data_IF_518714615225
#
_entry.id   IF_518714615225
#
_cell.length_a   1.000
_cell.length_b   1.000
_cell.length_c   1.000
_cell.angle_alpha   90.00
_cell.angle_beta   90.00
_cell.angle_gamma   90.00
#
_symmetry.space_group_name_H-M   'P 1'
#
loop_
_entity.id
_entity.type
_entity.pdbx_description
1 polymer ?
#
# COMPACT_ATOMS: atom_id res chain seq x y z
N UNK A 1 40.60 8.81 -7.67
CA UNK A 1 39.15 8.39 -7.90
C UNK A 1 38.11 7.70 -7.10
N UNK A 2 38.53 6.92 -6.12
CA UNK A 2 37.49 6.16 -5.26
C UNK A 2 36.56 7.23 -4.70
N UNK A 3 37.19 8.58 -4.36
CA UNK A 3 36.36 9.34 -3.69
C UNK A 3 35.29 10.10 -4.17
N UNK A 4 35.25 9.72 -5.90
CA UNK A 4 34.01 10.36 -6.24
C UNK A 4 32.61 9.64 -6.25
N UNK A 5 33.25 8.39 -6.26
CA UNK A 5 31.87 7.34 -6.01
C UNK A 5 31.38 7.02 -4.75
N UNK A 6 32.10 7.13 -3.78
CA UNK A 6 31.85 7.28 -2.32
C UNK A 6 30.95 8.76 -1.85
N UNK A 7 30.93 9.69 -2.55
CA UNK A 7 30.28 10.99 -2.96
C UNK A 7 28.89 10.37 -3.68
N UNK A 8 28.69 10.51 -4.52
CA UNK A 8 27.77 10.09 -5.23
C UNK A 8 26.28 9.37 -4.54
N UNK A 9 27.29 7.96 -3.88
CA UNK A 9 26.50 6.98 -3.25
C UNK A 9 26.03 7.52 -2.10
N UNK A 10 27.05 8.40 -1.60
CA UNK A 10 26.27 9.63 0.02
C UNK A 10 25.09 10.22 -0.47
N UNK A 11 25.30 11.30 -1.39
CA UNK A 11 24.44 11.91 -2.07
C UNK A 11 23.08 11.43 -2.52
N UNK A 12 23.36 10.17 -2.98
CA UNK A 12 22.21 9.64 -3.49
C UNK A 12 21.33 8.47 -2.40
N UNK A 13 21.89 8.46 -1.33
CA UNK A 13 21.70 8.13 0.10
C UNK A 13 20.78 9.07 0.53
N UNK A 14 21.33 10.17 0.70
CA UNK A 14 20.52 11.52 1.24
C UNK A 14 19.54 11.90 0.89
N UNK A 15 19.36 12.04 -0.70
CA UNK A 15 18.37 12.62 -1.60
C UNK A 15 17.40 11.31 -1.33
N UNK A 16 17.34 9.71 -1.22
CA UNK A 16 16.49 9.04 -1.15
C UNK A 16 15.97 9.18 0.62
N UNK A 17 16.85 9.64 1.61
CA UNK A 17 16.55 9.75 2.89
C UNK A 17 15.89 11.35 3.44
N UNK A 18 15.95 11.80 2.13
CA UNK A 18 15.20 13.10 2.29
C UNK A 18 13.87 13.12 1.07
N UNK A 19 13.42 12.02 0.35
CA UNK A 19 12.36 11.84 0.02
C UNK A 19 11.61 11.15 1.10
N UNK A 20 10.30 11.57 1.40
CA UNK A 20 9.17 10.53 2.30
C UNK A 20 8.92 9.20 2.06
N UNK A 21 8.43 8.34 2.90
CA UNK A 21 8.26 7.14 2.93
C UNK A 21 7.08 6.86 2.37
N UNK A 22 6.48 5.50 1.64
CA UNK A 22 5.59 5.25 2.11
C UNK A 22 4.86 3.91 2.24
N UNK A 23 4.34 3.05 2.62
CA UNK A 23 3.63 1.96 3.06
C UNK A 23 2.77 1.75 2.06
N UNK A 24 2.61 0.77 1.36
CA UNK A 24 1.36 -0.20 0.66
C UNK A 24 0.94 -1.37 0.97
N UNK A 25 -0.27 -1.80 1.83
CA UNK A 25 -0.28 -2.19 2.02
C UNK A 25 -1.67 -3.54 1.23
N UNK A 26 -1.52 -4.43 0.35
CA UNK A 26 -1.91 -4.19 -0.73
C UNK A 26 -2.54 -6.16 -0.78
N UNK A 27 -3.95 -5.88 -1.35
CA UNK A 27 -4.99 -7.10 -1.49
C UNK A 27 -3.94 -8.13 -2.52
N UNK A 28 -4.59 -9.00 -2.81
CA UNK A 28 -4.66 -10.25 -3.73
C UNK A 28 -5.17 -9.96 -4.92
N UNK A 29 -5.68 -9.04 -5.39
CA UNK A 29 -6.29 -8.81 -6.72
C UNK A 29 -8.00 -7.95 -6.97
N UNK A 30 -8.31 -7.77 -8.29
CA UNK A 30 -9.49 -7.35 -8.48
C UNK A 30 -8.88 -5.88 -8.78
N UNK A 31 -9.76 -4.71 -8.52
CA UNK A 31 -9.54 -3.40 -8.65
C UNK A 31 -8.18 -2.93 -7.53
N UNK A 32 -8.79 -3.43 -6.40
CA UNK A 32 -7.48 -3.09 -5.47
C UNK A 32 -6.00 -3.47 -6.45
N UNK A 33 -5.80 -4.64 -6.56
CA UNK A 33 -4.52 -5.21 -7.86
C UNK A 33 -4.11 -3.85 -8.16
N UNK A 34 -5.08 -3.39 -9.34
CA UNK A 34 -4.80 -2.22 -10.58
C UNK A 34 -4.29 -1.17 -9.76
N UNK A 35 -4.72 -0.50 -8.67
CA UNK A 35 -4.84 0.30 -8.32
C UNK A 35 -3.67 0.59 -7.01
N UNK A 36 -3.23 -0.45 -6.60
CA UNK A 36 -2.28 -0.33 -5.96
C UNK A 36 -1.04 -0.56 -6.88
N UNK A 37 -0.81 -1.50 -8.15
CA UNK A 37 0.01 -0.87 -8.91
C UNK A 37 0.54 0.27 -9.44
N UNK A 38 -0.80 1.21 -9.92
CA UNK A 38 -0.37 2.44 -10.40
C UNK A 38 -0.22 3.15 -9.23
N UNK A 39 -0.37 3.20 -7.89
CA UNK A 39 -0.08 4.08 -6.72
C UNK A 39 1.12 4.34 -6.63
N UNK A 40 1.93 3.08 -6.67
CA UNK A 40 2.89 2.83 -6.36
C UNK A 40 4.36 3.21 -6.94
N UNK A 41 4.05 2.43 -8.00
CA UNK A 41 4.58 3.32 -9.88
C UNK A 41 4.57 4.84 -9.66
N UNK A 42 3.43 5.90 -9.57
CA UNK A 42 3.76 7.24 -9.29
C UNK A 42 3.75 7.83 -7.97
N UNK A 43 4.05 6.89 -7.02
CA UNK A 43 4.67 7.66 -6.07
C UNK A 43 6.21 7.39 -5.95
N UNK A 44 6.77 6.21 -6.32
CA UNK A 44 8.02 6.14 -6.59
C UNK A 44 8.77 6.90 -7.73
N UNK A 45 8.14 7.00 -8.73
CA UNK A 45 8.44 7.71 -10.13
C UNK A 45 8.18 9.03 -10.10
N UNK A 46 7.16 9.89 -9.87
CA UNK A 46 6.49 11.11 -9.76
C UNK A 46 6.85 12.12 -8.69
N UNK A 47 6.86 11.56 -7.54
CA UNK A 47 6.99 11.62 -6.16
C UNK A 47 8.44 11.46 -5.40
N UNK A 48 9.19 10.73 -5.83
CA UNK A 48 10.41 10.12 -5.55
C UNK A 48 10.11 9.44 -4.17
N UNK A 49 8.97 9.08 -3.75
CA UNK A 49 9.41 8.35 -2.31
C UNK A 49 9.73 6.95 -2.64
N UNK A 50 10.27 6.87 -1.20
CA UNK A 50 10.51 5.30 -1.34
C UNK A 50 9.46 4.53 -0.07
N UNK A 51 9.30 3.50 -1.75
CA UNK A 51 8.07 2.53 -2.01
C UNK A 51 8.03 1.43 -1.01
N UNK A 52 7.58 0.61 0.08
CA UNK A 52 7.57 -0.56 0.35
C UNK A 52 6.06 -0.85 0.20
N UNK A 53 5.93 -1.97 -0.63
CA UNK A 53 4.90 -3.01 -0.82
C UNK A 53 4.73 -4.10 -0.20
N UNK A 54 3.59 -4.76 0.32
CA UNK A 54 3.69 -5.56 1.35
C UNK A 54 2.51 -5.72 0.52
N UNK A 55 2.15 -7.30 -0.31
CA UNK A 55 1.60 -8.01 -1.24
C UNK A 55 1.04 -8.99 -0.92
N UNK A 56 -0.23 -9.44 -0.78
CA UNK A 56 -0.65 -10.95 -0.35
C UNK A 56 0.01 -11.41 -1.60
N UNK A 57 0.67 -13.22 -1.03
CA UNK A 57 0.63 -13.64 -1.78
C UNK A 57 -0.28 -14.38 -2.49
N UNK A 58 -1.11 -14.88 -2.17
CA UNK A 58 -2.41 -15.24 -2.71
C UNK A 58 -2.81 -14.72 -4.32
N UNK A 59 -1.85 -13.59 -4.66
CA UNK A 59 -2.16 -12.69 -5.91
C UNK A 59 -1.99 -14.13 -7.10
N UNK A 60 -2.75 -13.37 -7.89
CA UNK A 60 -2.25 -14.39 -9.49
C UNK A 60 -1.02 -13.77 -10.28
N UNK A 61 0.40 -14.10 -10.01
CA UNK A 61 1.24 -13.46 -10.21
C UNK A 61 1.62 -13.70 -11.76
N UNK A 62 0.55 -14.53 -12.21
CA UNK A 62 0.77 -14.38 -13.95
C UNK A 62 -0.27 -13.74 -14.84
N UNK A 63 -1.11 -12.60 -13.78
CA UNK A 63 -1.93 -12.12 -14.39
C UNK A 63 -1.91 -10.58 -14.04
N UNK A 64 -2.21 -9.46 -15.04
CA UNK A 64 -2.15 -7.89 -14.54
C UNK A 64 -2.61 -8.06 -13.46
N UNK A 65 -2.68 -6.74 -12.40
CA UNK A 65 -1.29 -6.05 -13.01
C UNK A 65 0.11 -7.05 -12.48
N UNK A 66 0.04 -7.96 -11.98
CA UNK A 66 0.85 -9.13 -10.77
C UNK A 66 2.13 -8.87 -11.84
N UNK A 67 2.00 -9.32 -12.87
CA UNK A 67 2.78 -9.67 -13.76
C UNK A 67 4.15 -8.55 -14.45
N UNK A 68 3.18 -7.34 -14.22
CA UNK A 68 4.18 -5.89 -14.54
C UNK A 68 4.75 -5.73 -13.57
N UNK A 69 4.92 -6.11 -12.22
CA UNK A 69 5.29 -6.03 -11.21
C UNK A 69 7.45 -6.08 -11.32
N UNK A 70 8.00 -6.24 -11.99
CA UNK A 70 9.08 -5.88 -12.66
C UNK A 70 9.04 -4.47 -12.48
N UNK A 71 8.16 -4.02 -13.35
CA UNK A 71 8.62 -2.13 -13.36
C UNK A 71 8.48 -1.69 -12.44
N UNK A 72 7.59 -2.36 -10.94
CA UNK A 72 7.78 -1.90 -9.87
C UNK A 72 9.04 -1.62 -8.87
N UNK A 73 9.74 -2.68 -9.36
CA UNK A 73 11.27 -3.37 -8.73
C UNK A 73 11.96 -2.41 -9.75
N UNK A 74 12.06 -2.50 -10.85
CA UNK A 74 13.11 -0.84 -12.01
C UNK A 74 13.09 0.12 -11.44
N UNK A 75 11.61 1.08 -10.46
CA UNK A 75 11.71 2.18 -9.99
C UNK A 75 11.86 2.19 -8.89
N UNK A 76 12.31 1.42 -7.86
CA UNK A 76 12.67 1.38 -6.64
C UNK A 76 12.03 0.78 -5.64
N UNK A 77 10.82 0.29 -5.91
CA UNK A 77 9.87 -0.19 -5.10
C UNK A 77 10.12 -1.80 -4.32
N UNK A 78 10.26 -1.57 -2.97
CA UNK A 78 10.41 -3.07 -2.35
C UNK A 78 8.84 -3.77 -2.07
N UNK A 79 9.31 -4.59 -2.81
CA UNK A 79 7.66 -5.37 -2.73
C UNK A 79 8.39 -7.14 -2.30
N UNK A 80 7.34 -7.02 -0.79
CA UNK A 80 7.25 -8.28 0.06
C UNK A 80 5.80 -8.68 -0.40
N UNK A 81 6.45 -10.28 -0.52
CA UNK A 81 5.48 -11.11 -0.40
C UNK A 81 4.79 -12.14 0.45
N UNK A 82 3.47 -11.57 1.28
CA UNK A 82 3.22 -12.39 2.37
C UNK A 82 1.84 -13.23 2.49
N UNK A 83 1.61 -14.28 2.90
CA UNK A 83 0.05 -14.48 3.41
C UNK A 83 -0.75 -14.17 3.74
N UNK A 84 -1.07 -12.86 3.68
CA UNK A 84 -2.08 -11.94 4.54
C UNK A 84 -3.31 -12.35 5.44
N UNK A 85 -3.87 -13.89 4.87
CA UNK A 85 -4.60 -14.23 5.12
C UNK A 85 -4.44 -14.78 6.51
N UNK A 86 -2.56 -15.37 7.21
CA UNK A 86 -2.67 -15.67 8.12
C UNK A 86 -2.09 -14.61 9.32
N UNK A 87 -2.34 -15.90 10.60
CA UNK A 87 -1.67 -14.82 11.81
C UNK A 87 -0.36 -13.98 12.11
N UNK A 88 0.15 -12.95 12.27
CA UNK A 88 1.13 -12.32 12.52
C UNK A 88 1.84 -11.98 11.25
N UNK A 89 1.31 -12.69 10.21
CA UNK A 89 1.82 -12.27 8.97
C UNK A 89 2.44 -10.87 8.18
N UNK A 90 1.46 -10.11 8.51
CA UNK A 90 1.34 -8.68 8.31
C UNK A 90 2.68 -8.02 9.42
N UNK A 91 3.32 -8.66 10.57
CA UNK A 91 3.79 -8.22 11.80
C UNK A 91 5.12 -9.03 11.48
N UNK A 92 5.40 -10.04 10.39
CA UNK A 92 6.92 -10.31 10.21
C UNK A 92 7.48 -9.40 8.96
N UNK A 93 6.16 -9.14 7.99
CA UNK A 93 6.16 -8.49 6.84
C UNK A 93 7.07 -7.54 7.25
N UNK A 94 6.14 -6.15 8.07
CA UNK A 94 6.78 -5.14 8.91
C UNK A 94 8.04 -5.04 9.72
N UNK A 95 8.86 -6.79 9.49
CA UNK A 95 9.93 -6.54 10.32
C UNK A 95 11.20 -5.99 9.06
N UNK A 96 11.79 -4.94 9.87
CA UNK A 96 12.40 -4.24 8.96
C UNK A 96 12.27 -2.99 8.39
N UNK A 97 10.74 -3.08 8.69
CA UNK A 97 10.36 -1.91 7.31
C UNK A 97 10.18 -0.40 8.53
N UNK A 98 10.80 0.50 8.03
CA UNK A 98 10.74 2.04 8.98
C UNK A 98 9.87 2.73 8.94
N UNK A 99 9.48 3.70 9.86
CA UNK A 99 8.40 4.53 9.39
C UNK A 99 8.26 4.97 8.40
N UNK A 100 6.85 5.13 8.22
CA UNK A 100 6.46 5.80 6.42
C UNK A 100 5.99 6.86 7.12
N UNK A 101 6.19 8.03 6.21
CA UNK A 101 4.63 9.33 6.40
C UNK A 101 3.69 8.93 5.62
N UNK A 102 3.61 7.89 4.39
CA UNK A 102 2.23 8.19 4.34
C UNK A 102 1.86 6.31 4.56
N UNK A 103 0.11 6.25 4.39
CA UNK A 103 0.07 4.52 4.87
C UNK A 103 -1.17 4.24 3.75
N UNK A 104 -1.09 3.48 3.07
CA UNK A 104 -1.92 3.39 2.16
C UNK A 104 -2.48 2.03 2.18
N UNK A 105 -3.45 1.62 3.10
CA UNK A 105 -4.37 0.27 3.43
C UNK A 105 -5.18 -0.08 2.45
N UNK A 106 -4.61 -0.85 1.55
CA UNK A 106 -5.36 -1.26 0.37
C UNK A 106 -5.72 -2.66 0.44
N UNK A 107 -5.97 -3.41 1.57
CA UNK A 107 -6.48 -4.36 1.63
C UNK A 107 -7.91 -5.10 1.46
N UNK A 108 -8.64 -3.92 0.39
CA UNK A 108 -9.96 -4.49 -0.12
C UNK A 108 -11.25 -4.66 1.51
N UNK A 109 -11.04 -5.74 2.45
CA UNK A 109 -11.35 -6.29 3.95
C UNK A 109 -10.77 -5.83 4.34
N UNK A 110 -10.86 -5.22 5.73
CA UNK A 110 -10.51 -4.84 6.79
C UNK A 110 -9.96 -5.80 7.43
N UNK A 111 -9.09 -7.41 7.01
CA UNK A 111 -8.72 -8.35 7.80
C UNK A 111 -7.42 -8.20 8.84
N UNK A 112 -6.74 -7.46 9.09
CA UNK A 112 -6.23 -7.05 9.59
C UNK A 112 -5.72 -5.57 10.45
N UNK A 113 -5.23 -5.16 11.18
CA UNK A 113 -5.21 -3.54 11.75
C UNK A 113 -4.04 -3.13 11.54
N UNK A 114 -3.93 -2.70 10.52
CA UNK A 114 -2.52 -2.12 9.61
C UNK A 114 -2.57 -0.91 10.47
N UNK A 115 -3.56 0.04 10.82
CA UNK A 115 -3.64 1.06 11.59
C UNK A 115 -2.75 0.93 12.69
N UNK A 116 -2.99 0.14 13.84
CA UNK A 116 -2.28 -0.26 14.82
C UNK A 116 -1.09 -0.73 14.87
N UNK A 117 -0.69 -1.33 13.80
CA UNK A 117 0.46 -1.79 13.03
C UNK A 117 1.64 -0.42 13.03
N UNK A 118 1.23 0.87 12.47
CA UNK A 118 1.87 1.57 12.12
C UNK A 118 1.55 3.20 13.33
N UNK A 119 0.95 2.39 14.26
CA UNK A 119 0.34 3.75 14.82
C UNK A 119 1.53 4.40 15.86
N UNK A 120 2.37 3.66 16.26
CA UNK A 120 3.56 4.03 16.71
C UNK A 120 4.36 5.41 15.72
N UNK A 121 4.55 5.11 14.57
CA UNK A 121 5.34 5.77 13.07
C UNK A 121 4.77 7.41 13.06
N UNK A 122 3.13 8.13 13.39
CA UNK A 122 2.79 8.60 13.68
C UNK A 122 2.57 9.34 11.81
N UNK A 123 1.97 8.52 11.26
CA UNK A 123 1.92 9.17 9.65
C UNK A 123 1.20 10.35 9.45
N UNK A 124 1.69 10.83 7.89
CA UNK A 124 1.47 11.59 7.94
C UNK A 124 -0.15 11.84 7.21
N UNK A 125 0.01 10.51 6.51
CA UNK A 125 -1.13 10.84 6.08
C UNK A 125 -1.46 8.85 6.41
N UNK A 126 -2.70 8.50 7.09
CA UNK A 126 -3.32 7.07 6.80
C UNK A 126 -4.46 7.03 5.44
N UNK A 127 -4.39 6.44 4.56
CA UNK A 127 -5.54 6.90 3.80
C UNK A 127 -5.93 4.64 3.94
N UNK A 128 -7.54 4.40 4.23
CA UNK A 128 -8.38 2.97 3.88
C UNK A 128 -9.10 2.61 2.61
N UNK A 129 -8.72 2.10 1.24
CA UNK A 129 -9.72 2.05 0.14
C UNK A 129 -10.28 1.22 0.93
N UNK A 130 -11.94 1.95 0.75
CA UNK A 130 -12.89 1.22 0.80
C UNK A 130 -13.61 0.86 -0.46
N UNK A 131 -14.43 0.39 -0.69
CA UNK A 131 -15.24 -0.01 -1.98
C UNK A 131 -16.55 0.65 -1.83
N UNK A 132 -16.99 1.32 -2.69
CA UNK A 132 -18.17 1.96 -2.80
C UNK A 132 -19.55 0.53 -3.36
N UNK A 133 -19.02 -0.62 -3.63
CA UNK A 133 -20.13 -2.02 -3.18
C UNK A 133 -20.55 -1.73 -1.64
N UNK A 134 -20.34 -1.22 -1.14
CA UNK A 134 -20.23 -1.20 0.84
C UNK A 134 -22.15 -0.36 1.18
N UNK A 135 -22.44 0.48 -0.10
CA UNK A 135 -24.08 1.06 -0.29
C UNK A 135 -24.58 0.19 -0.53
N UNK A 136 -25.74 0.42 0.05
CA UNK A 136 -27.29 -0.34 -0.59
C UNK A 136 -27.71 0.48 -1.67
N UNK A 137 -27.99 -0.23 -2.51
CA UNK A 137 -28.66 0.64 -4.19
C UNK A 137 -29.96 1.43 -3.88
N UNK A 138 -29.68 2.57 -4.52
CA UNK A 138 -30.33 3.91 -4.25
C UNK A 138 -31.26 3.76 -6.12
N UNK A 139 -32.63 3.69 -6.03
CA UNK A 139 -33.53 3.75 -6.98
C UNK A 139 -33.38 4.76 -8.20
N UNK A 140 -32.49 5.60 -7.59
CA UNK A 140 -32.00 6.72 -8.35
C UNK A 140 -31.39 7.94 -8.26
N UNK A 141 -30.32 9.00 -8.91
CA UNK A 141 -29.65 9.48 -8.60
C UNK A 141 -28.32 9.25 -7.95
N UNK A 142 -27.33 9.79 -7.30
CA UNK A 142 -26.02 9.29 -7.19
C UNK A 142 -26.28 8.81 -5.78
N UNK A 143 -24.82 8.04 -5.51
CA UNK A 143 -24.63 7.10 -4.05
C UNK A 143 -24.12 8.19 -3.10
N UNK A 144 -24.83 8.11 -1.99
CA UNK A 144 -24.23 9.66 -1.22
C UNK A 144 -23.12 9.19 -0.15
N UNK A 145 -22.05 9.79 0.29
CA UNK A 145 -21.21 9.42 1.41
C UNK A 145 -21.89 8.76 3.05
N UNK A 146 -23.44 9.55 2.97
CA UNK A 146 -24.17 9.49 3.96
C UNK A 146 -25.31 8.15 3.80
N UNK A 147 -25.42 7.35 2.32
CA UNK A 147 -25.98 6.60 2.58
C UNK A 147 -26.18 5.43 3.21
N UNK A 148 -26.95 4.86 3.19
CA UNK A 148 -27.64 3.38 3.70
C UNK A 148 -26.31 2.25 3.32
N UNK A 149 -25.40 1.91 4.31
CA UNK A 149 -24.22 0.53 4.47
C UNK A 149 -24.67 -0.53 4.42
N UNK A 150 -24.21 -1.90 3.99
CA UNK A 150 -24.92 -2.85 3.98
C UNK A 150 -24.44 -3.31 5.00
N UNK A 151 -24.95 -4.75 6.10
CA UNK A 151 -24.34 -5.13 7.08
C UNK A 151 -23.18 -5.74 7.80
N UNK A 152 -23.25 -6.44 6.96
CA UNK A 152 -22.06 -7.12 6.18
C UNK A 152 -21.17 -6.77 5.03
N UNK A 153 -20.35 -6.03 5.07
CA UNK A 153 -19.67 -5.18 4.13
C UNK A 153 -18.00 -5.33 4.47
N UNK A 154 -17.68 -6.38 5.66
CA UNK A 154 -16.48 -6.64 5.78
C UNK A 154 -15.19 -5.09 5.95
N UNK A 155 -15.79 -4.22 5.65
CA UNK A 155 -14.88 -2.90 5.40
C UNK A 155 -14.84 -2.59 6.86
N UNK A 156 -13.46 -1.63 7.49
CA UNK A 156 -12.91 -0.84 8.14
C UNK A 156 -14.07 -0.03 8.80
N UNK A 157 -14.74 -0.56 9.50
CA UNK A 157 -15.79 0.36 11.00
C UNK A 157 -14.74 1.65 11.78
N UNK A 158 -15.57 2.80 11.45
CA UNK A 158 -14.66 3.68 12.19
C UNK A 158 -16.09 3.97 13.80
N UNK A 159 -15.24 3.23 14.73
CA UNK A 159 -15.77 3.18 16.29
C UNK A 159 -15.37 4.04 16.99
#
# INVERSE_FOLDING_TARGET
TEAAGSRSAMLAVLAMAAAGAALIVQNKGGGHGELGYHLALKLAKDKGLKVTMINDSAAKKSKPPFNSYADLEAAGVEVKWVALAEEGALASAMEGVGPCDYVFDNQNVCTKDVQKAVAAWSPKAYAYVSSGGMYKPVKAGPLLEIGDVKEENEQLSLE
#
